data_IF_750529894954
#
_entry.id   IF_750529894954
#
_cell.length_a   1.000
_cell.length_b   1.000
_cell.length_c   1.000
_cell.angle_alpha   90.00
_cell.angle_beta   90.00
_cell.angle_gamma   90.00
#
_symmetry.space_group_name_H-M   'P 1'
#
loop_
_entity.id
_entity.type
_entity.pdbx_description
1 polymer ?
#
# COMPACT_ATOMS: atom_id res chain seq x y z
N UNK A 1 -6.47 -22.27 15.48
CA UNK A 1 -6.58 -20.80 14.69
C UNK A 1 -5.27 -20.29 14.00
N UNK A 2 -4.77 -21.19 13.04
CA UNK A 2 -3.73 -20.31 12.33
C UNK A 2 -4.23 -19.26 11.17
N UNK A 3 -5.19 -19.39 11.02
CA UNK A 3 -6.06 -18.56 9.81
C UNK A 3 -5.70 -16.78 10.73
N UNK A 4 -6.73 -16.37 11.78
CA UNK A 4 -6.78 -15.23 12.66
C UNK A 4 -5.71 -14.12 12.24
N UNK A 5 -4.18 -14.79 12.38
CA UNK A 5 -3.29 -13.93 12.41
C UNK A 5 -3.01 -13.11 11.40
N UNK A 6 -3.01 -14.47 10.61
CA UNK A 6 -2.95 -13.98 9.00
C UNK A 6 -3.96 -12.98 8.32
N UNK A 7 -5.29 -13.62 8.30
CA UNK A 7 -6.31 -12.52 7.90
C UNK A 7 -6.23 -11.19 8.53
N UNK A 8 -5.61 -10.79 10.47
CA UNK A 8 -5.25 -9.57 10.25
C UNK A 8 -3.62 -9.00 9.87
N UNK A 9 -2.79 -10.07 9.33
CA UNK A 9 -1.65 -9.26 8.94
C UNK A 9 -2.16 -8.65 7.16
N UNK A 10 -3.01 -9.61 6.41
CA UNK A 10 -3.73 -8.89 5.20
C UNK A 10 -4.59 -7.98 5.27
N UNK A 11 -5.61 -7.94 6.22
CA UNK A 11 -6.03 -6.52 6.41
C UNK A 11 -5.08 -5.07 6.60
N UNK A 12 -3.89 -5.48 7.51
CA UNK A 12 -2.99 -4.12 7.29
C UNK A 12 -2.29 -3.76 6.45
N UNK A 13 -1.83 -5.06 5.12
CA UNK A 13 -1.37 -5.15 4.20
C UNK A 13 -1.91 -4.40 3.07
N UNK A 14 -3.39 -4.63 2.72
CA UNK A 14 -4.23 -4.20 2.25
C UNK A 14 -4.65 -2.56 2.23
N UNK A 15 -4.85 -2.31 3.64
CA UNK A 15 -5.04 -1.12 4.20
C UNK A 15 -3.87 -0.14 3.65
N UNK A 16 -2.82 -0.55 3.88
CA UNK A 16 -1.53 0.24 3.68
C UNK A 16 -1.69 0.53 1.92
N UNK A 17 -1.63 -0.96 1.04
CA UNK A 17 -2.12 -0.41 0.05
C UNK A 17 -2.72 0.47 -0.90
N UNK A 18 -4.00 0.28 -0.39
CA UNK A 18 -4.91 1.24 -0.65
C UNK A 18 -4.95 2.64 -0.48
N UNK A 19 -3.88 2.89 0.84
CA UNK A 19 -3.84 4.62 1.27
C UNK A 19 -2.92 4.84 0.64
N UNK A 20 -1.55 3.85 0.01
CA UNK A 20 -0.25 4.36 -0.61
C UNK A 20 -0.99 4.64 -2.20
N UNK A 21 -1.45 3.63 -2.72
CA UNK A 21 -2.55 4.09 -4.10
C UNK A 21 -3.13 5.16 -4.34
N UNK A 22 -4.08 5.46 -3.03
CA UNK A 22 -4.21 6.99 -2.85
C UNK A 22 -3.54 8.34 -2.85
N UNK A 23 -2.20 7.89 -2.43
CA UNK A 23 -1.47 8.83 -2.17
C UNK A 23 -0.51 9.31 -3.30
N UNK A 24 -0.59 8.22 -4.06
CA UNK A 24 0.10 8.30 -5.57
C UNK A 24 -1.07 8.91 -6.30
N UNK A 25 -2.24 8.63 -6.36
CA UNK A 25 -3.25 9.23 -7.16
C UNK A 25 -3.10 10.85 -6.83
N UNK A 26 -3.01 11.29 -5.70
CA UNK A 26 -2.90 12.89 -5.12
C UNK A 26 -1.75 13.44 -5.33
N UNK A 27 -0.40 12.76 -5.91
CA UNK A 27 0.52 13.42 -5.88
C UNK A 27 1.38 13.65 -4.19
N UNK A 28 1.15 12.64 -3.50
CA UNK A 28 1.17 13.08 -1.77
C UNK A 28 2.50 12.34 -1.57
N UNK A 29 3.82 12.49 -1.81
CA UNK A 29 4.43 11.44 -1.21
C UNK A 29 4.70 10.99 0.40
N UNK A 30 5.32 9.91 0.26
CA UNK A 30 4.91 9.14 1.52
C UNK A 30 6.05 10.37 2.05
N UNK A 31 6.51 10.98 3.56
CA UNK A 31 7.34 11.62 4.31
C UNK A 31 9.11 10.92 4.48
N UNK A 32 9.08 9.67 4.13
CA UNK A 32 10.47 9.82 3.77
C UNK A 32 11.16 9.45 2.11
N UNK A 33 9.86 9.79 1.36
CA UNK A 33 10.37 10.19 -0.20
C UNK A 33 10.64 11.98 -0.30
N UNK A 34 9.75 12.55 0.56
CA UNK A 34 9.25 13.73 0.39
C UNK A 34 10.72 14.92 1.19
N UNK A 35 11.34 14.17 2.02
CA UNK A 35 12.48 14.90 2.47
C UNK A 35 13.79 14.80 1.83
N UNK A 36 13.42 14.04 0.60
CA UNK A 36 14.67 14.24 -0.62
C UNK A 36 14.38 15.13 -1.52
N UNK A 37 15.74 16.07 -1.32
CA UNK A 37 15.64 17.41 -2.17
C UNK A 37 17.19 17.04 -3.12
N UNK A 38 17.46 17.43 -4.53
CA UNK A 38 18.92 17.17 -4.70
C UNK A 38 19.22 18.66 -5.08
N UNK A 39 18.51 19.33 -4.46
CA UNK A 39 18.71 21.01 -5.10
C UNK A 39 20.18 21.08 -4.11
N UNK A 40 21.10 22.19 -5.05
CA UNK A 40 21.95 22.96 -4.14
C UNK A 40 22.15 23.98 -5.09
N UNK A 41 22.80 25.12 -4.60
CA UNK A 41 23.16 26.37 -4.67
C UNK A 41 24.49 26.16 -5.33
N UNK A 42 24.20 26.80 -6.97
CA UNK A 42 24.89 27.18 -7.84
C UNK A 42 25.54 28.67 -7.42
N UNK A 43 26.97 28.75 -7.76
CA UNK A 43 28.13 29.89 -8.12
C UNK A 43 27.84 30.52 -9.32
N UNK A 44 26.89 31.41 -8.93
CA UNK A 44 26.73 32.49 -9.89
C UNK A 44 27.56 33.44 -10.48
N UNK A 45 28.66 33.37 -9.71
CA UNK A 45 29.82 34.55 -10.22
C UNK A 45 30.41 34.45 -11.17
N UNK A 46 30.11 33.21 -11.93
CA UNK A 46 30.61 33.04 -13.28
C UNK A 46 29.44 32.88 -14.22
N UNK A 47 28.69 31.57 -14.23
CA UNK A 47 27.79 31.66 -14.80
C UNK A 47 26.67 32.35 -14.96
N UNK A 48 26.23 32.79 -16.14
CA UNK A 48 25.30 33.53 -16.52
C UNK A 48 23.90 33.02 -15.89
N UNK A 49 22.64 33.79 -15.60
CA UNK A 49 21.81 33.56 -15.20
C UNK A 49 20.76 32.78 -15.98
N UNK A 50 20.63 32.48 -17.23
CA UNK A 50 19.99 31.77 -17.86
C UNK A 50 20.56 30.07 -17.61
N UNK A 51 21.84 30.24 -17.96
CA UNK A 51 22.34 28.91 -17.80
C UNK A 51 22.57 28.22 -16.05
N UNK A 52 22.33 28.87 -14.88
CA UNK A 52 22.44 29.08 -13.52
C UNK A 52 20.89 28.32 -13.77
N UNK A 53 19.47 29.11 -14.41
CA UNK A 53 18.21 28.64 -14.19
C UNK A 53 17.90 27.66 -15.04
N UNK A 54 19.19 27.01 -16.27
CA UNK A 54 18.52 25.55 -16.82
C UNK A 54 19.27 24.72 -15.54
N UNK A 55 20.31 24.96 -15.16
CA UNK A 55 20.57 23.95 -14.26
C UNK A 55 19.93 23.69 -12.79
N UNK A 56 19.10 24.80 -12.30
CA UNK A 56 18.08 24.05 -10.97
C UNK A 56 16.72 24.02 -12.23
N UNK A 57 16.53 23.93 -13.13
CA UNK A 57 15.14 23.20 -13.30
C UNK A 57 15.83 21.74 -13.70
N UNK A 58 17.22 21.26 -14.00
CA UNK A 58 17.31 20.40 -14.20
C UNK A 58 17.64 19.75 -12.58
N UNK A 59 17.30 20.27 -11.57
CA UNK A 59 17.73 19.77 -10.13
C UNK A 59 16.61 19.41 -9.77
N UNK A 60 15.22 20.44 -10.39
CA UNK A 60 14.10 20.09 -10.02
C UNK A 60 13.22 18.99 -10.77
N UNK A 61 14.11 18.70 -11.71
CA UNK A 61 13.59 17.42 -12.91
C UNK A 61 13.85 16.03 -12.08
N UNK A 62 15.44 16.04 -11.58
CA UNK A 62 15.86 15.00 -10.78
C UNK A 62 15.21 14.85 -9.88
N UNK A 63 15.05 15.51 -8.53
CA UNK A 63 13.96 15.23 -8.08
C UNK A 63 12.70 15.16 -7.89
N UNK A 64 11.95 15.16 -8.74
CA UNK A 64 10.64 14.85 -9.39
C UNK A 64 10.88 13.53 -10.02
N UNK A 65 12.04 13.60 -10.83
CA UNK A 65 11.74 11.85 -11.28
C UNK A 65 12.24 10.91 -9.67
N UNK A 66 13.50 11.22 -9.14
CA UNK A 66 13.49 10.29 -7.85
C UNK A 66 12.15 9.90 -7.41
N UNK A 67 11.40 11.07 -6.82
CA UNK A 67 9.94 10.91 -5.89
C UNK A 67 8.75 10.10 -6.63
N UNK A 68 9.24 10.05 -8.51
CA UNK A 68 8.32 9.22 -9.00
C UNK A 68 8.50 7.81 -8.68
N UNK A 69 9.90 7.96 -8.84
CA UNK A 69 10.69 6.33 -8.92
C UNK A 69 10.21 5.72 -7.44
N UNK A 70 10.64 6.36 -6.66
CA UNK A 70 10.61 5.66 -5.25
C UNK A 70 9.10 5.72 -4.99
N UNK A 71 7.86 6.47 -4.93
CA UNK A 71 6.86 6.49 -4.91
C UNK A 71 6.38 4.89 -5.73
N UNK A 72 6.60 4.58 -7.21
CA UNK A 72 5.95 3.87 -7.69
C UNK A 72 6.72 2.37 -7.30
N UNK A 73 8.07 2.50 -6.80
CA UNK A 73 8.77 0.98 -5.76
C UNK A 73 7.85 0.76 -5.14
N UNK A 74 7.53 1.52 -3.84
CA UNK A 74 6.92 1.58 -2.76
C UNK A 74 5.27 1.02 -2.69
N UNK A 75 4.57 1.63 -4.14
CA UNK A 75 3.53 1.44 -4.17
C UNK A 75 3.72 -0.55 -4.71
N UNK A 76 4.66 -0.56 -5.63
CA UNK A 76 4.73 -2.02 -6.21
C UNK A 76 5.08 -3.17 -5.01
N UNK A 77 5.62 -2.62 -4.09
CA UNK A 77 5.73 -3.24 -2.82
C UNK A 77 4.85 -3.41 -2.10
N UNK A 78 4.14 -2.68 -1.73
CA UNK A 78 3.10 -2.78 -0.84
C UNK A 78 1.85 -3.98 -1.72
N UNK A 79 1.83 -4.03 -3.12
CA UNK A 79 0.78 -4.37 -3.89
C UNK A 79 1.42 -5.83 -3.75
N UNK A 80 2.87 -5.96 -4.02
CA UNK A 80 2.91 -7.23 -3.59
C UNK A 80 2.81 -8.38 -2.52
N UNK A 81 3.31 -7.24 -1.48
CA UNK A 81 3.06 -7.99 0.16
C UNK A 81 1.81 -8.20 -0.18
N UNK A 82 0.61 -7.68 -0.29
CA UNK A 82 -0.69 -7.94 -0.54
C UNK A 82 -1.23 -9.16 -0.99
N UNK A 83 -0.53 -9.11 -2.33
CA UNK A 83 -1.06 -10.33 -3.47
C UNK A 83 -0.31 -11.84 -2.74
N UNK A 84 0.41 -11.68 -2.20
CA UNK A 84 1.12 -12.60 -1.78
C UNK A 84 0.51 -13.21 -0.48
N UNK A 85 -0.30 -12.39 0.51
CA UNK A 85 -0.85 -12.88 1.44
C UNK A 85 -2.79 -12.83 0.63
N UNK A 86 -2.89 -12.97 -0.04
CA UNK A 86 -4.10 -13.23 -0.69
C UNK A 86 -4.10 -14.02 -1.41
N UNK A 87 -3.20 -14.95 -1.98
CA UNK A 87 -2.86 -15.91 -2.26
C UNK A 87 -2.45 -16.92 -1.26
N UNK A 88 -2.47 -17.01 -0.74
CA UNK A 88 -1.91 -17.58 0.65
C UNK A 88 -3.44 -17.50 1.34
N UNK A 89 -4.14 -17.21 1.71
CA UNK A 89 -5.51 -16.81 2.14
C UNK A 89 -6.04 -17.44 1.43
N UNK A 90 -6.08 -17.51 0.44
CA UNK A 90 -6.93 -17.66 -0.93
C UNK A 90 -7.03 -20.22 -0.99
N UNK A 91 -5.96 -19.92 -0.76
CA UNK A 91 -5.30 -21.21 -0.92
C UNK A 91 -5.15 -22.04 0.64
N UNK A 92 -5.73 -21.92 1.91
CA UNK A 92 -6.26 -21.81 2.52
C UNK A 92 -7.20 -21.87 2.71
N UNK A 93 -8.76 -20.78 2.22
CA UNK A 93 -10.02 -21.27 2.11
C UNK A 93 -10.22 -22.57 1.46
N UNK A 94 -9.34 -22.35 0.17
CA UNK A 94 -9.44 -23.85 -0.73
C UNK A 94 -9.24 -24.96 -0.65
N UNK A 95 -8.27 -25.11 0.52
CA UNK A 95 -8.31 -26.37 1.61
C UNK A 95 -9.33 -26.75 2.56
N UNK A 96 -9.64 -25.46 3.15
CA UNK A 96 -10.96 -26.14 3.86
C UNK A 96 -11.64 -27.10 3.43
N UNK A 97 -12.09 -28.01 4.08
CA UNK A 97 -13.63 -29.23 3.82
C UNK A 97 -14.17 -28.34 3.37
N UNK A 98 -14.47 -28.74 2.10
CA UNK A 98 -16.23 -28.32 1.69
C UNK A 98 -17.24 -29.16 1.11
N UNK A 99 -16.62 -30.39 1.66
CA UNK A 99 -17.95 -31.92 1.94
C UNK A 99 -17.73 -32.48 3.19
N UNK A 100 -18.88 -32.87 3.81
CA UNK A 100 -18.77 -33.39 4.77
C UNK A 100 -18.25 -34.81 4.39
N UNK A 101 -17.01 -35.17 4.95
CA UNK A 101 -16.66 -36.67 4.18
C UNK A 101 -16.61 -37.42 5.43
N UNK A 102 -17.36 -37.06 6.59
CA UNK A 102 -17.57 -38.11 7.74
C UNK A 102 -18.82 -37.46 8.70
N UNK A 103 -19.93 -38.00 8.33
CA UNK A 103 -21.21 -37.98 9.12
C UNK A 103 -21.23 -37.06 10.59
N UNK A 104 -20.74 -36.24 10.71
CA UNK A 104 -20.68 -35.66 12.16
C UNK A 104 -19.91 -33.86 11.89
N UNK A 105 -20.71 -32.67 12.07
CA UNK A 105 -20.65 -31.59 12.65
C UNK A 105 -19.21 -30.93 11.48
N UNK A 106 -18.88 -30.61 9.98
CA UNK A 106 -18.06 -30.40 9.47
C UNK A 106 -19.04 -28.75 9.14
N UNK A 107 -19.78 -29.03 9.59
CA UNK A 107 -20.41 -27.10 9.53
C UNK A 107 -20.16 -25.88 10.27
N UNK A 108 -19.77 -26.20 11.53
CA UNK A 108 -19.70 -24.91 12.38
C UNK A 108 -18.01 -23.89 12.09
N UNK A 109 -16.92 -24.93 11.69
CA UNK A 109 -15.79 -24.07 11.17
C UNK A 109 -15.60 -23.51 10.03
N UNK A 110 -16.18 -23.51 9.29
CA UNK A 110 -16.19 -23.15 7.90
C UNK A 110 -17.20 -21.70 7.94
N UNK A 111 -17.85 -22.15 8.49
CA UNK A 111 -19.29 -20.93 8.35
C UNK A 111 -18.51 -19.63 9.42
N UNK A 112 -18.62 -20.23 10.50
CA UNK A 112 -17.53 -19.23 11.37
C UNK A 112 -16.47 -18.52 11.13
N UNK A 113 -15.77 -18.83 10.00
CA UNK A 113 -14.48 -18.35 9.41
C UNK A 113 -14.95 -17.09 8.73
N UNK A 114 -16.18 -17.77 7.53
CA UNK A 114 -16.56 -16.95 6.63
C UNK A 114 -17.37 -15.58 7.12
N UNK A 115 -17.82 -16.20 8.23
CA UNK A 115 -18.75 -14.74 9.04
C UNK A 115 -17.34 -13.55 9.38
N UNK A 116 -16.60 -14.35 10.17
CA UNK A 116 -15.38 -13.24 10.85
C UNK A 116 -14.26 -12.90 9.46
N UNK A 117 -14.07 -13.49 8.13
CA UNK A 117 -13.61 -12.81 7.20
C UNK A 117 -14.37 -11.60 6.60
N UNK A 118 -15.65 -11.70 6.64
CA UNK A 118 -16.48 -10.67 6.39
C UNK A 118 -16.86 -9.68 6.61
N UNK A 119 -17.02 -9.87 8.35
CA UNK A 119 -16.90 -8.78 9.45
C UNK A 119 -15.53 -7.77 9.98
N UNK A 120 -14.66 -8.75 9.31
CA UNK A 120 -12.89 -8.05 9.29
C UNK A 120 -12.62 -6.94 7.65
N UNK A 121 -12.92 -7.67 6.78
CA UNK A 121 -13.66 -6.69 5.14
C UNK A 121 -14.11 -5.85 5.69
N UNK A 122 -15.23 -5.59 6.36
CA UNK A 122 -16.19 -4.59 5.70
C UNK A 122 -15.50 -3.77 7.24
N UNK A 123 -14.80 -3.74 8.31
CA UNK A 123 -14.10 -2.94 8.91
C UNK A 123 -13.41 -2.43 8.76
N UNK A 124 -12.12 -3.27 7.67
CA UNK A 124 -10.97 -2.47 6.82
C UNK A 124 -11.04 -1.37 5.98
N UNK A 125 -12.77 -1.55 4.85
CA UNK A 125 -13.30 -0.26 4.41
C UNK A 125 -13.47 0.97 5.12
N UNK A 126 -14.01 0.75 6.39
CA UNK A 126 -14.36 1.57 7.12
C UNK A 126 -13.34 2.30 7.54
N UNK A 127 -11.92 1.45 8.10
CA UNK A 127 -10.80 2.48 8.47
C UNK A 127 -10.15 2.56 7.22
N UNK A 128 -10.33 2.15 5.89
CA UNK A 128 -9.71 2.47 4.69
C UNK A 128 -9.92 3.84 4.84
N UNK A 129 -11.29 4.23 4.81
CA UNK A 129 -12.33 5.38 4.30
C UNK A 129 -12.32 6.60 5.33
N UNK A 130 -12.25 6.52 6.69
CA UNK A 130 -11.95 7.17 7.35
C UNK A 130 -9.58 7.67 7.29
N UNK A 131 -9.33 6.37 6.49
CA UNK A 131 -7.50 7.13 7.03
C UNK A 131 -7.67 8.11 5.53
N UNK A 132 -8.23 7.54 4.43
CA UNK A 132 -8.83 8.66 2.96
C UNK A 132 -8.91 10.06 3.41
N UNK A 133 -10.28 10.39 4.29
CA UNK A 133 -10.88 11.26 4.98
C UNK A 133 -9.98 12.31 5.28
N UNK A 134 -8.67 11.84 6.45
CA UNK A 134 -7.95 12.30 6.68
C UNK A 134 -6.55 12.77 5.56
N UNK A 135 -6.89 12.31 4.25
CA UNK A 135 -5.48 12.82 3.06
C UNK A 135 -6.33 13.67 2.57
N UNK A 136 -7.95 14.41 2.60
CA UNK A 136 -8.56 14.80 1.74
C UNK A 136 -9.42 16.35 2.64
N UNK A 137 -8.69 16.53 4.00
CA UNK A 137 -9.00 17.54 4.94
C UNK A 137 -7.06 18.36 5.25
#
# INVERSE_FOLDING_TARGET
>A
FLLKPKVKLWSTKNKNYQILSKRVELDIPPKIIDKVDFSFKIDESIISQDEAQVMYNQMRQITKDFRTQAMTLYVQSAAREFEVLSNEIKGIIERFPQENDDGFDAEPGYAAFKQYHELREKRMKLEIEQSLYFLFE
#
